data_IF_267223350002
#
_entry.id   IF_267223350002
#
_cell.length_a   1.000
_cell.length_b   1.000
_cell.length_c   1.000
_cell.angle_alpha   90.00
_cell.angle_beta   90.00
_cell.angle_gamma   90.00
#
_symmetry.space_group_name_H-M   'P 1'
#
loop_
_entity.id
_entity.type
_entity.pdbx_description
1 polymer ?
#
# COMPACT_ATOMS: atom_id res chain seq x y z
N UNK A 1 12.52 -9.33 27.58
CA UNK A 1 13.37 -10.25 26.15
C UNK A 1 12.35 -9.31 25.10
N UNK A 2 13.30 -8.87 24.29
CA UNK A 2 13.09 -8.13 23.12
C UNK A 2 12.90 -9.34 22.16
N UNK A 3 11.64 -9.21 21.33
CA UNK A 3 10.91 -9.92 20.57
C UNK A 3 12.13 -10.04 19.06
N UNK A 4 12.38 -11.43 18.86
CA UNK A 4 13.64 -11.44 17.58
C UNK A 4 12.86 -11.84 16.50
N UNK A 5 11.61 -11.23 16.32
CA UNK A 5 10.29 -11.49 14.61
C UNK A 5 11.15 -10.47 13.63
N UNK A 6 11.94 -10.83 12.95
CA UNK A 6 12.34 -10.35 11.56
C UNK A 6 11.24 -10.14 10.21
N UNK A 7 10.24 -11.13 10.68
CA UNK A 7 9.16 -10.94 9.77
C UNK A 7 7.55 -11.07 10.37
N UNK A 8 6.44 -10.16 10.11
CA UNK A 8 5.09 -10.33 10.53
C UNK A 8 4.29 -10.16 9.21
N UNK A 9 3.75 -11.67 8.63
CA UNK A 9 2.86 -11.15 7.60
C UNK A 9 1.58 -11.49 8.74
N UNK A 10 0.48 -10.75 8.33
CA UNK A 10 -1.21 -10.88 8.71
C UNK A 10 -1.73 -10.53 7.43
N UNK A 11 -1.92 -11.30 6.28
CA UNK A 11 -2.17 -11.33 4.82
C UNK A 11 -3.79 -11.51 5.19
N UNK A 12 -4.70 -11.44 4.36
CA UNK A 12 -5.85 -11.54 4.69
C UNK A 12 -6.64 -12.02 5.97
N UNK A 13 -6.17 -11.26 7.51
CA UNK A 13 -6.48 -11.73 8.29
C UNK A 13 -7.75 -10.63 9.21
N UNK A 14 -8.22 -9.86 8.17
CA UNK A 14 -9.75 -8.90 8.45
C UNK A 14 -9.02 -7.94 9.03
N UNK A 15 -7.80 -7.42 9.79
CA UNK A 15 -6.70 -6.52 10.59
C UNK A 15 -7.48 -4.84 10.55
N UNK A 16 -8.54 -4.50 11.35
CA UNK A 16 -9.15 -2.94 11.11
C UNK A 16 -8.20 -2.27 12.09
N UNK A 17 -8.40 -1.13 12.52
CA UNK A 17 -7.17 0.05 13.50
C UNK A 17 -6.96 -0.50 14.84
N UNK A 18 -7.97 -1.53 15.21
CA UNK A 18 -7.73 -2.27 16.56
C UNK A 18 -6.57 -3.07 16.64
N UNK A 19 -6.51 -3.87 15.45
CA UNK A 19 -5.37 -4.85 14.93
C UNK A 19 -4.12 -4.13 14.81
N UNK A 20 -4.16 -3.05 13.79
CA UNK A 20 -3.01 -2.34 13.76
C UNK A 20 -2.25 -1.66 14.80
N UNK A 21 -3.28 -1.18 15.93
CA UNK A 21 -2.60 -0.91 17.19
C UNK A 21 -1.64 -1.74 17.91
N UNK A 22 -1.96 -3.14 18.24
CA UNK A 22 -1.49 -4.57 18.35
C UNK A 22 -0.03 -4.61 17.53
N UNK A 23 -0.51 -4.68 16.64
CA UNK A 23 0.59 -4.63 15.37
C UNK A 23 1.72 -3.39 15.58
N UNK A 24 1.01 -2.16 15.97
CA UNK A 24 2.00 -1.33 16.49
C UNK A 24 2.86 -1.18 17.69
N UNK A 25 1.87 -1.43 18.70
CA UNK A 25 2.85 -1.79 19.72
C UNK A 25 3.96 -3.16 19.81
N UNK A 26 3.58 -4.15 19.16
CA UNK A 26 4.69 -5.43 18.99
C UNK A 26 6.01 -4.59 17.65
N UNK A 27 5.63 -3.36 17.32
CA UNK A 27 6.46 -2.84 16.28
C UNK A 27 7.17 -2.38 17.09
N UNK A 28 6.62 -1.39 17.97
CA UNK A 28 7.28 -0.62 19.27
C UNK A 28 8.33 -1.34 20.07
N UNK A 29 7.93 -2.51 20.47
CA UNK A 29 9.02 -3.36 21.36
C UNK A 29 10.36 -3.94 20.36
N UNK A 30 9.65 -3.89 18.73
CA UNK A 30 10.79 -5.12 18.42
C UNK A 30 12.03 -4.24 18.00
N UNK A 31 13.17 -4.33 17.72
CA UNK A 31 14.55 -4.39 17.48
C UNK A 31 15.21 -4.81 15.73
N UNK A 32 14.43 -6.04 15.87
CA UNK A 32 14.81 -7.15 14.51
C UNK A 32 13.55 -7.08 13.03
N UNK A 33 12.48 -6.32 13.69
CA UNK A 33 11.51 -6.51 12.57
C UNK A 33 11.66 -5.61 11.18
N UNK A 34 11.76 -6.33 10.48
CA UNK A 34 11.92 -6.09 8.90
C UNK A 34 11.37 -6.18 7.84
N UNK A 35 9.77 -6.87 8.00
CA UNK A 35 8.90 -7.01 6.92
C UNK A 35 7.74 -7.01 7.41
N UNK A 36 6.73 -5.93 7.47
CA UNK A 36 5.42 -6.20 7.60
C UNK A 36 4.61 -5.86 6.59
N UNK A 37 4.20 -7.28 6.58
CA UNK A 37 2.65 -7.65 5.40
C UNK A 37 1.76 -7.57 6.18
N UNK A 38 0.90 -6.53 5.63
CA UNK A 38 -0.73 -6.13 5.98
C UNK A 38 -1.62 -6.15 4.83
N UNK A 39 -0.97 -7.03 3.87
CA UNK A 39 -1.90 -7.34 2.42
C UNK A 39 -3.31 -7.82 2.84
N UNK A 40 -4.83 -7.06 1.53
CA UNK A 40 -5.74 -7.53 1.74
C UNK A 40 -6.45 -7.65 3.18
N UNK A 41 -6.29 -6.57 4.26
CA UNK A 41 -7.02 -6.46 5.14
C UNK A 41 -7.88 -5.32 4.82
N UNK A 42 -8.20 -4.60 6.35
CA UNK A 42 -9.07 -3.43 6.10
C UNK A 42 -8.65 -1.88 7.23
N UNK A 43 -6.92 -1.95 6.52
CA UNK A 43 -6.35 -0.80 6.94
C UNK A 43 -6.59 0.75 6.34
N UNK A 44 -7.86 1.17 6.70
CA UNK A 44 -8.16 2.08 6.45
C UNK A 44 -7.10 3.59 7.64
N UNK A 45 -8.08 4.60 7.00
CA UNK A 45 -6.54 5.89 6.90
C UNK A 45 -6.40 6.11 8.30
N UNK A 46 -7.52 5.84 9.40
CA UNK A 46 -7.45 6.01 10.79
C UNK A 46 -6.26 5.23 11.24
N UNK A 47 -6.33 3.58 11.19
CA UNK A 47 -5.49 2.55 10.69
C UNK A 47 -4.02 2.87 10.23
N UNK A 48 -3.80 3.80 9.29
CA UNK A 48 -2.07 4.26 8.68
C UNK A 48 -1.46 4.90 10.00
N UNK A 49 -2.75 5.98 10.62
CA UNK A 49 -2.39 7.17 11.24
C UNK A 49 -1.52 6.29 12.38
N UNK A 50 -1.94 5.43 13.39
CA UNK A 50 -1.55 4.28 14.38
C UNK A 50 -0.74 3.22 13.53
N UNK A 51 -0.29 3.15 12.52
CA UNK A 51 1.14 2.48 12.12
C UNK A 51 1.64 3.45 12.05
N UNK A 52 1.95 4.59 11.27
CA UNK A 52 2.45 5.70 11.35
C UNK A 52 3.38 5.99 12.69
N UNK A 53 2.85 5.82 13.61
CA UNK A 53 3.00 6.02 15.29
C UNK A 53 4.43 4.40 15.49
N UNK A 54 4.00 3.80 14.89
CA UNK A 54 4.36 2.45 15.70
C UNK A 54 5.60 2.63 14.56
N UNK A 55 6.03 2.83 13.36
CA UNK A 55 6.83 2.78 12.44
C UNK A 55 7.94 4.23 13.03
N UNK A 56 7.26 5.43 13.21
CA UNK A 56 7.96 6.26 13.65
C UNK A 56 8.90 5.87 15.57
N UNK A 57 8.70 5.14 16.20
CA UNK A 57 9.05 4.79 17.69
C UNK A 57 9.42 3.46 17.23
N UNK A 58 9.68 2.69 16.19
CA UNK A 58 10.60 1.67 15.91
C UNK A 58 11.87 1.82 15.98
N UNK A 59 12.60 0.75 16.64
CA UNK A 59 14.04 0.85 16.82
C UNK A 59 15.06 1.78 17.07
N UNK A 60 14.05 2.98 17.96
CA UNK A 60 14.71 4.49 18.43
C UNK A 60 15.68 3.66 19.80
N UNK A 61 16.16 2.76 20.05
CA UNK A 61 17.35 2.15 21.12
C UNK A 61 18.42 1.83 20.44
N UNK A 62 18.68 2.43 20.27
CA UNK A 62 20.61 2.05 19.97
C UNK A 62 21.06 1.11 18.46
N UNK A 63 20.51 2.06 17.42
CA UNK A 63 21.00 1.96 16.33
C UNK A 63 21.12 0.89 15.42
N UNK A 64 19.77 -0.43 15.74
CA UNK A 64 19.53 -1.17 15.01
C UNK A 64 18.14 -1.13 14.08
N UNK A 65 18.24 -0.65 13.06
CA UNK A 65 17.06 -0.40 11.98
C UNK A 65 17.77 -1.03 10.62
N UNK A 66 17.38 -2.43 10.54
CA UNK A 66 17.48 -3.16 9.25
C UNK A 66 16.53 -2.33 8.27
N UNK A 67 16.23 -2.78 6.71
CA UNK A 67 15.79 -2.64 5.67
C UNK A 67 14.03 -2.91 6.09
N UNK A 68 13.07 -2.15 6.64
CA UNK A 68 11.98 -2.07 6.59
C UNK A 68 11.16 -1.94 5.32
N UNK A 69 10.49 -3.38 4.86
CA UNK A 69 10.00 -3.72 3.90
C UNK A 69 8.12 -3.42 4.60
N UNK A 70 7.44 -2.82 3.31
CA UNK A 70 5.87 -2.76 4.28
C UNK A 70 4.66 -3.15 2.92
N UNK A 71 4.20 -4.06 3.18
CA UNK A 71 2.95 -3.84 1.96
C UNK A 71 1.59 -3.70 2.72
N UNK A 72 1.00 -2.81 1.99
CA UNK A 72 0.06 -2.24 2.75
C UNK A 72 -1.35 -2.48 0.92
N UNK A 73 -0.90 -3.54 0.71
CA UNK A 73 -1.81 -3.99 -0.77
C UNK A 73 -3.00 -4.18 -0.55
N UNK A 74 -4.06 -4.13 -1.29
CA UNK A 74 -5.44 -4.50 -1.34
C UNK A 74 -6.20 -3.91 -0.13
N UNK A 75 -5.45 -2.43 0.76
CA UNK A 75 -6.30 -2.08 1.76
C UNK A 75 -6.74 -0.92 1.57
N UNK A 76 -8.11 -0.11 1.92
CA UNK A 76 -8.62 0.87 1.31
C UNK A 76 -8.28 2.08 2.41
N UNK A 77 -6.92 2.29 1.85
CA UNK A 77 -6.11 3.30 2.65
C UNK A 77 -6.48 4.79 2.54
N UNK A 78 -7.13 4.41 1.53
CA UNK A 78 -7.93 6.25 1.40
C UNK A 78 -9.39 6.65 1.84
N UNK A 79 -9.99 5.39 2.31
CA UNK A 79 -11.21 5.57 3.14
C UNK A 79 -12.65 4.41 2.37
N UNK A 80 -13.92 4.76 2.71
CA UNK A 80 -14.88 4.07 2.13
C UNK A 80 -15.90 5.22 2.65
N UNK A 81 -17.08 5.95 1.92
CA UNK A 81 -17.24 6.16 0.72
C UNK A 81 -15.60 7.04 0.43
N UNK A 82 -15.36 7.34 -0.91
CA UNK A 82 -14.64 7.67 -1.55
C UNK A 82 -14.22 9.33 -1.32
N UNK A 83 -14.76 9.58 0.23
CA UNK A 83 -14.87 11.15 0.65
C UNK A 83 -13.64 11.75 1.62
N UNK A 84 -12.68 10.79 1.20
CA UNK A 84 -10.82 11.17 1.54
C UNK A 84 -10.70 11.88 2.22
N UNK A 85 -9.88 11.21 3.08
CA UNK A 85 -8.98 11.56 4.63
C UNK A 85 -7.69 11.19 3.45
N UNK A 86 -6.85 11.46 3.32
CA UNK A 86 -5.36 11.47 2.78
C UNK A 86 -4.67 11.92 3.67
N UNK A 87 -5.10 12.36 4.78
CA UNK A 87 -4.43 12.47 6.12
C UNK A 87 -3.73 11.24 6.82
N UNK A 88 -4.34 10.12 6.83
CA UNK A 88 -3.94 8.84 7.08
C UNK A 88 -2.31 8.36 6.27
N UNK A 89 -2.75 8.72 4.81
CA UNK A 89 -1.44 8.43 4.40
C UNK A 89 -0.27 9.80 4.52
N UNK A 90 -0.84 10.78 4.90
CA UNK A 90 0.33 11.60 4.90
C UNK A 90 1.26 11.44 6.08
N UNK A 91 0.37 10.87 7.11
CA UNK A 91 1.05 10.34 8.40
C UNK A 91 1.89 9.64 8.37
N UNK A 92 1.74 8.38 7.34
CA UNK A 92 2.17 7.18 7.25
C UNK A 92 3.64 7.54 6.52
N UNK A 93 3.48 8.37 5.49
CA UNK A 93 4.81 9.02 4.21
C UNK A 93 5.45 9.69 5.56
N UNK A 94 5.47 10.25 6.21
CA UNK A 94 5.84 11.44 7.28
C UNK A 94 6.89 10.53 8.02
N UNK A 95 6.02 9.03 8.59
CA UNK A 95 6.82 8.31 9.51
C UNK A 95 7.88 7.53 8.90
N UNK A 96 7.51 7.14 7.50
CA UNK A 96 8.08 6.27 6.71
C UNK A 96 9.60 7.30 6.06
N UNK A 97 9.25 8.29 5.92
CA UNK A 97 10.64 9.45 5.43
C UNK A 97 11.88 9.94 6.54
N UNK A 98 10.94 9.79 7.58
CA UNK A 98 11.92 10.07 8.93
C UNK A 98 12.41 8.70 9.17
N UNK A 99 12.04 7.34 9.11
CA UNK A 99 12.41 6.04 9.24
C UNK A 99 13.68 5.76 7.95
N UNK A 100 15.29 5.49 9.47
CA UNK A 100 16.04 5.59 8.05
C UNK A 100 16.48 4.01 7.72
N UNK A 101 15.53 2.89 7.34
CA UNK A 101 15.59 1.61 6.62
C UNK A 101 14.54 1.62 5.94
N UNK A 102 13.12 2.43 5.57
CA UNK A 102 12.12 1.87 4.58
C UNK A 102 12.79 2.10 3.40
N UNK A 103 12.80 0.77 3.11
CA UNK A 103 13.50 0.61 1.22
C UNK A 103 12.06 0.12 0.28
N UNK A 104 11.36 -0.85 0.66
CA UNK A 104 10.48 -1.22 0.19
C UNK A 104 9.26 -0.85 0.38
N UNK A 105 8.26 -0.28 -0.51
CA UNK A 105 6.97 0.42 -0.02
C UNK A 105 5.91 -0.01 -0.55
N UNK A 106 4.72 -1.08 -0.81
CA UNK A 106 3.76 -1.45 -1.98
C UNK A 106 1.99 -1.06 -1.11
N UNK A 107 1.65 -0.11 -1.82
CA UNK A 107 0.72 0.49 -2.02
C UNK A 107 -0.43 -0.30 -3.24
N UNK A 108 -0.07 -0.91 -3.45
CA UNK A 108 -0.69 -1.69 -4.76
C UNK A 108 -2.11 -1.88 -4.36
N UNK A 109 -3.45 -1.82 -5.05
CA UNK A 109 -5.06 -1.67 -5.14
C UNK A 109 -5.30 -0.87 -4.07
N UNK A 110 -5.00 -0.15 -3.40
CA UNK A 110 -5.37 0.41 -2.24
C UNK A 110 -6.54 1.86 -2.72
N UNK A 111 -6.63 1.65 -3.53
CA UNK A 111 -7.85 3.19 -3.92
C UNK A 111 -7.19 4.52 -4.41
N UNK A 112 -5.61 4.70 -4.17
CA UNK A 112 -5.20 6.11 -4.92
C UNK A 112 -5.32 6.38 -5.81
N UNK A 113 -6.11 6.30 -7.22
CA UNK A 113 -6.58 6.51 -8.53
C UNK A 113 -7.92 7.01 -8.10
N UNK A 114 -8.33 6.91 -7.32
CA UNK A 114 -10.26 7.46 -7.26
C UNK A 114 -10.16 8.71 -7.51
N UNK A 115 -10.67 9.29 -8.24
CA UNK A 115 -10.98 10.33 -8.62
C UNK A 115 -11.80 11.53 -7.92
N UNK A 116 -11.75 11.67 -6.61
CA UNK A 116 -12.10 12.44 -5.74
C UNK A 116 -10.12 12.89 -4.83
N UNK A 117 -9.87 11.87 -4.67
CA UNK A 117 -8.49 11.62 -3.91
C UNK A 117 -7.08 11.65 -4.61
N UNK A 118 -7.36 11.35 -5.83
CA UNK A 118 -6.04 10.94 -6.56
C UNK A 118 -4.70 12.18 -6.75
N UNK A 119 -5.08 13.36 -6.90
CA UNK A 119 -4.54 14.27 -7.19
C UNK A 119 -3.71 14.78 -5.72
N UNK A 120 -4.51 15.01 -4.64
CA UNK A 120 -3.89 15.14 -3.44
C UNK A 120 -2.98 13.96 -2.85
N UNK A 121 -3.53 12.52 -3.37
CA UNK A 121 -2.12 11.15 -2.54
C UNK A 121 -1.47 10.97 -3.60
N UNK A 122 -1.09 11.48 -5.01
CA UNK A 122 -0.18 11.48 -5.96
C UNK A 122 0.77 12.61 -5.88
N UNK A 123 0.22 13.85 -5.04
CA UNK A 123 1.15 14.61 -4.75
C UNK A 123 1.92 14.56 -3.36
N UNK A 124 1.19 13.96 -2.22
CA UNK A 124 1.89 13.35 -1.21
C UNK A 124 2.97 12.24 -1.71
N UNK A 125 2.64 11.75 -2.23
CA UNK A 125 4.05 10.65 -2.67
C UNK A 125 5.10 11.02 -3.24
N UNK A 126 4.90 11.59 -4.38
CA UNK A 126 5.31 12.59 -4.78
C UNK A 126 6.23 13.61 -3.92
N UNK A 127 5.69 14.09 -3.25
CA UNK A 127 6.62 15.11 -2.32
C UNK A 127 7.63 13.75 -1.40
N UNK A 128 6.89 12.79 -1.26
CA UNK A 128 7.67 11.97 0.20
C UNK A 128 8.96 11.51 -0.52
N UNK A 129 8.70 11.07 -1.70
CA UNK A 129 10.06 10.19 -2.63
C UNK A 129 10.36 11.52 -3.12
N UNK A 130 10.41 12.95 -3.18
CA UNK A 130 11.50 13.43 -3.54
C UNK A 130 12.20 14.35 -1.82
N UNK A 131 11.73 14.44 -0.57
CA UNK A 131 11.81 14.53 0.16
C UNK A 131 12.52 13.55 1.36
N UNK A 132 12.72 12.19 0.70
CA UNK A 132 12.57 10.83 1.46
C UNK A 132 14.12 10.43 1.94
N UNK A 133 14.22 10.66 2.91
CA UNK A 133 15.60 10.87 3.66
C UNK A 133 15.76 9.59 3.94
N UNK A 134 14.72 8.19 4.19
CA UNK A 134 15.05 7.43 4.99
C UNK A 134 15.43 6.54 3.45
N UNK A 135 15.45 6.66 2.57
CA UNK A 135 15.74 6.08 0.96
C UNK A 135 14.89 5.12 0.70
N UNK A 136 14.17 5.11 -0.01
CA UNK A 136 13.12 4.36 -0.51
C UNK A 136 13.68 3.51 -1.79
N UNK A 137 13.81 2.44 -2.22
CA UNK A 137 14.35 2.33 -3.46
C UNK A 137 12.90 1.31 -4.02
N UNK A 138 12.37 1.20 -3.76
CA UNK A 138 11.00 0.53 -4.12
C UNK A 138 9.75 0.70 -4.18
N UNK A 139 9.04 1.56 -5.15
CA UNK A 139 7.52 1.80 -4.82
C UNK A 139 6.44 0.86 -5.67
N UNK A 140 5.52 -0.09 -4.98
CA UNK A 140 4.63 -0.34 -5.85
C UNK A 140 3.55 0.58 -5.73
N UNK A 141 3.17 1.04 -7.00
CA UNK A 141 1.52 2.09 -7.01
C UNK A 141 0.87 0.68 -7.63
N UNK A 142 0.59 -0.46 -8.26
CA UNK A 142 -0.30 -1.04 -8.97
C UNK A 142 -1.27 -1.07 -8.77
N UNK A 143 -1.93 -1.03 -9.78
CA UNK A 143 -3.38 -1.39 -9.61
C UNK A 143 -4.61 -0.71 -8.74
N UNK A 144 -3.89 0.68 -9.04
CA UNK A 144 -4.68 1.70 -8.55
C UNK A 144 -5.44 2.87 -9.15
N UNK A 145 -5.69 2.74 -10.64
CA UNK A 145 -6.41 3.41 -11.54
C UNK A 145 -5.54 4.31 -11.86
N UNK A 146 -4.22 5.08 -11.47
CA UNK A 146 -3.85 6.10 -11.76
C UNK A 146 -3.40 6.70 -13.23
N UNK A 147 -4.03 7.56 -13.87
CA UNK A 147 -4.27 8.22 -15.10
C UNK A 147 -2.81 8.47 -15.91
N UNK A 148 -2.72 8.40 -17.16
CA UNK A 148 -1.54 9.28 -17.84
C UNK A 148 -1.35 10.34 -17.24
N UNK A 149 -2.22 11.11 -17.00
CA UNK A 149 -2.47 12.96 -16.38
C UNK A 149 -1.79 12.81 -14.95
N UNK A 150 -1.96 11.86 -14.04
CA UNK A 150 -1.24 11.78 -12.70
C UNK A 150 0.28 11.09 -12.09
N UNK A 151 0.42 10.44 -13.65
CA UNK A 151 1.79 9.51 -13.85
C UNK A 151 2.44 10.76 -14.34
N UNK A 152 2.19 11.51 -15.28
CA UNK A 152 3.00 12.67 -15.87
C UNK A 152 3.52 13.21 -14.17
N UNK A 153 2.17 14.03 -13.06
CA UNK A 153 2.95 14.42 -11.87
C UNK A 153 4.09 13.64 -11.38
N UNK A 154 3.88 12.35 -11.23
CA UNK A 154 4.88 11.77 -10.47
C UNK A 154 6.18 11.96 -10.82
N UNK A 155 5.90 11.48 -12.30
CA UNK A 155 7.51 11.36 -13.30
C UNK A 155 7.58 13.23 -13.45
N UNK A 156 7.34 14.16 -13.47
CA UNK A 156 7.61 15.22 -13.57
C UNK A 156 8.86 15.94 -11.78
N UNK A 157 8.12 15.35 -11.01
CA UNK A 157 8.34 15.13 -9.29
C UNK A 157 9.72 14.47 -9.65
N UNK A 158 9.35 13.40 -9.93
CA UNK A 158 10.94 12.61 -9.31
C UNK A 158 12.49 12.61 -9.89
N UNK A 159 12.32 13.89 -10.68
CA UNK A 159 13.33 14.96 -10.81
C UNK A 159 14.85 14.17 -10.67
N UNK A 160 16.03 15.03 -10.95
CA UNK A 160 17.28 14.33 -10.68
C UNK A 160 17.58 14.03 -9.30
N UNK A 161 17.99 12.95 -8.71
CA UNK A 161 18.53 12.70 -7.10
C UNK A 161 17.48 12.35 -6.04
N UNK A 162 16.26 11.46 -6.59
CA UNK A 162 15.85 10.63 -5.85
C UNK A 162 16.45 9.42 -5.49
N UNK A 163 16.54 8.36 -4.94
CA UNK A 163 16.68 7.10 -4.44
C UNK A 163 15.80 5.85 -5.04
N UNK A 164 15.08 6.21 -5.09
CA UNK A 164 13.91 5.18 -5.84
C UNK A 164 14.64 4.31 -7.43
N UNK A 165 14.87 3.08 -7.10
CA UNK A 165 15.47 1.91 -8.07
C UNK A 165 14.15 1.37 -8.93
N UNK A 166 13.02 0.97 -8.12
CA UNK A 166 12.18 0.44 -9.08
C UNK A 166 10.92 1.08 -8.36
N UNK A 167 10.04 1.80 -9.32
CA UNK A 167 8.84 2.30 -9.41
C UNK A 167 7.79 1.26 -10.57
N UNK A 168 7.04 0.74 -9.91
CA UNK A 168 5.56 -0.42 -10.07
C UNK A 168 4.33 0.69 -10.26
N UNK A 169 4.01 0.58 -11.42
CA UNK A 169 2.97 1.53 -12.26
C UNK A 169 1.81 0.12 -13.17
N UNK A 170 2.32 -0.73 -13.22
CA UNK A 170 1.22 -1.87 -13.53
C UNK A 170 -0.28 -2.47 -12.92
N UNK A 171 -1.18 -2.30 -14.11
CA UNK A 171 -2.80 -2.28 -13.43
C UNK A 171 -3.24 -1.04 -13.37
N UNK A 172 -2.80 0.10 -13.61
CA UNK A 172 -3.26 1.36 -13.99
C UNK A 172 -3.67 2.12 -15.55
N UNK A 173 -3.11 2.89 -15.69
CA UNK A 173 -4.04 3.34 -17.72
C UNK A 173 -3.10 4.14 -18.05
N UNK A 174 -1.72 3.24 -17.99
CA UNK A 174 -0.80 3.67 -18.68
C UNK A 174 0.19 2.32 -18.96
N UNK A 175 0.21 2.34 -20.39
CA UNK A 175 1.01 1.50 -21.44
C UNK A 175 3.26 1.37 -20.99
N UNK A 176 3.78 0.64 -20.99
CA UNK A 176 4.88 0.71 -20.97
C UNK A 176 6.05 1.92 -21.97
N UNK A 177 5.27 1.93 -23.06
CA UNK A 177 5.73 2.70 -23.81
C UNK A 177 5.48 4.45 -23.53
N UNK A 178 4.39 4.68 -22.78
CA UNK A 178 3.99 5.93 -22.22
C UNK A 178 4.90 6.07 -21.10
N UNK A 179 4.75 5.21 -19.84
CA UNK A 179 5.69 5.11 -18.66
C UNK A 179 7.41 5.38 -19.40
N UNK A 180 7.48 5.12 -20.25
CA UNK A 180 9.05 4.85 -21.10
C UNK A 180 9.25 6.43 -21.40
N UNK A 181 7.97 7.17 -22.13
CA UNK A 181 8.05 8.56 -22.29
C UNK A 181 8.01 9.34 -21.16
N UNK A 182 7.26 9.08 -20.38
CA UNK A 182 7.00 9.70 -19.13
C UNK A 182 8.55 10.12 -18.56
N UNK A 183 8.74 8.89 -18.12
CA UNK A 183 9.66 8.75 -17.11
C UNK A 183 11.27 8.66 -17.58
N UNK A 184 11.46 8.64 -18.58
CA UNK A 184 12.69 8.24 -19.44
C UNK A 184 13.81 10.01 -19.56
N UNK A 185 12.98 11.40 -19.04
CA UNK A 185 13.90 12.36 -18.23
C UNK A 185 14.23 12.14 -17.24
N UNK A 186 14.22 11.47 -16.74
CA UNK A 186 14.32 11.24 -15.52
C UNK A 186 16.02 10.41 -15.14
N UNK A 187 16.72 11.51 -14.75
CA UNK A 187 18.35 11.46 -15.35
C UNK A 187 18.29 10.04 -13.80
N UNK A 188 19.54 8.84 -13.89
CA UNK A 188 19.83 7.42 -13.45
C UNK A 188 18.45 6.49 -12.85
N UNK A 189 18.82 5.73 -13.21
CA UNK A 189 17.92 4.28 -13.52
C UNK A 189 16.70 4.67 -12.22
N UNK A 190 15.42 4.70 -12.55
CA UNK A 190 14.43 4.52 -12.04
C UNK A 190 13.55 3.11 -12.99
N UNK A 191 13.53 2.05 -12.64
CA UNK A 191 12.83 0.71 -13.41
C UNK A 191 11.38 1.13 -13.26
N UNK A 192 11.09 1.82 -14.37
CA UNK A 192 9.37 1.76 -14.30
C UNK A 192 9.01 0.79 -14.67
N UNK A 193 8.30 -0.26 -14.74
CA UNK A 193 7.21 -0.99 -14.71
C UNK A 193 5.67 -0.73 -14.59
N UNK A 194 5.70 -1.29 -16.28
CA UNK A 194 4.40 -0.32 -16.31
C UNK A 194 3.54 -1.66 -17.54
N UNK A 195 2.04 -1.75 -18.04
CA UNK A 195 1.73 -2.82 -18.38
C UNK A 195 2.28 -2.71 -20.12
N UNK A 196 2.59 -4.29 -20.65
CA UNK A 196 3.01 -3.95 -21.99
C UNK A 196 1.75 -3.34 -22.70
N UNK A 197 2.85 -2.99 -23.98
CA UNK A 197 1.82 -2.09 -24.78
C UNK A 197 0.63 -2.84 -25.48
N UNK A 198 -0.47 -2.94 -25.14
CA UNK A 198 -1.31 -3.28 -25.96
C UNK A 198 -1.78 -3.43 -27.18
N UNK A 199 -1.28 -2.20 -27.95
CA UNK A 199 -1.38 -1.82 -29.29
C UNK A 199 -1.03 -3.08 -30.14
N UNK A 200 -0.56 -3.85 -29.91
CA UNK A 200 -0.29 -5.14 -30.96
C UNK A 200 -1.64 -6.12 -30.93
N UNK A 201 -2.50 -5.98 -29.96
CA UNK A 201 -3.53 -7.09 -30.10
C UNK A 201 -5.13 -6.26 -30.25
N UNK A 202 -5.37 -5.25 -31.01
CA UNK A 202 -6.06 -4.74 -31.61
C UNK A 202 -6.87 -5.72 -32.94
N UNK A 203 -6.35 -7.09 -32.91
CA UNK A 203 -7.13 -7.72 -34.08
C UNK A 203 -7.91 -8.37 -32.79
N UNK A 204 -9.23 -8.45 -33.80
CA UNK A 204 -10.30 -9.24 -33.03
C UNK A 204 -11.66 -8.35 -32.29
N UNK A 205 -12.04 -7.49 -32.88
CA UNK A 205 -14.23 -7.41 -32.85
C UNK A 205 -14.40 -8.12 -32.89
N UNK A 206 -14.79 -9.18 -32.04
CA UNK A 206 -16.02 -10.09 -32.43
C UNK A 206 -17.30 -9.33 -32.16
N UNK A 207 -17.92 -8.71 -33.42
CA UNK A 207 -18.77 -8.57 -33.08
C UNK A 207 -20.14 -9.78 -32.58
N UNK A 208 -20.82 -9.85 -31.74
CA UNK A 208 -21.43 -10.73 -31.49
C UNK A 208 -22.89 -9.95 -30.70
N UNK A 209 -23.68 -9.57 -31.60
CA UNK A 209 -25.14 -9.16 -30.70
C UNK A 209 -25.98 -10.22 -30.60
N UNK A 210 -26.64 -10.24 -29.75
CA UNK A 210 -27.34 -11.34 -29.26
C UNK A 210 -28.24 -10.64 -28.15
N UNK A 211 -29.09 -9.59 -28.12
CA UNK A 211 -30.81 -9.43 -28.38
C UNK A 211 -31.25 -9.75 -26.81
N UNK A 212 -31.65 -8.89 -25.60
CA UNK A 212 -32.67 -9.05 -25.13
C UNK A 212 -33.27 -10.10 -23.52
N UNK A 213 -33.36 -9.93 -22.28
CA UNK A 213 -34.31 -10.26 -21.53
C UNK A 213 -34.73 -8.96 -20.60
N UNK A 214 -35.70 -8.46 -20.72
CA UNK A 214 -36.43 -6.93 -19.66
C UNK A 214 -36.74 -7.84 -18.69
N UNK A 215 -36.06 -7.85 -17.70
CA UNK A 215 -36.47 -8.20 -16.10
C UNK A 215 -35.68 -7.67 -15.01
N UNK A 216 -37.09 -6.58 -14.45
CA UNK A 216 -36.84 -6.03 -13.21
C UNK A 216 -36.19 -6.07 -12.10
N UNK A 217 -35.36 -4.76 -11.84
CA UNK A 217 -34.84 -4.24 -10.39
C UNK A 217 -35.36 -5.24 -9.07
N UNK A 218 -34.71 -5.62 -8.31
CA UNK A 218 -34.46 -5.48 -7.18
C UNK A 218 -34.49 -4.31 -6.35
N UNK A 219 -35.02 -3.13 -6.33
CA UNK A 219 -36.03 -3.11 -4.91
C UNK A 219 -34.99 -2.88 -4.13
N UNK A 220 -34.86 -1.71 -3.97
CA UNK A 220 -33.99 -1.14 -2.72
C UNK A 220 -34.89 -1.18 -1.15
N UNK A 221 -35.05 -2.25 -0.58
CA UNK A 221 -35.62 -2.38 0.40
C UNK A 221 -34.63 -3.59 1.60
N UNK A 222 -33.46 -3.53 2.09
CA UNK A 222 -33.79 -4.40 3.11
C UNK A 222 -32.85 -3.88 4.28
N UNK A 223 -33.77 -2.75 4.82
CA UNK A 223 -33.30 -2.56 6.54
C UNK A 223 -32.44 -3.80 7.11
N UNK A 224 -31.75 -3.51 8.13
CA UNK A 224 -31.13 -4.48 9.38
C UNK A 224 -30.73 -5.55 9.21
N UNK A 225 -29.71 -5.96 9.00
CA UNK A 225 -28.76 -6.75 10.09
C UNK A 225 -27.07 -6.19 10.09
N UNK A 226 -26.95 -5.45 10.94
CA UNK A 226 -25.17 -5.91 11.23
C UNK A 226 -24.99 -6.82 11.36
N UNK A 227 -24.52 -7.67 11.23
CA UNK A 227 -23.49 -8.45 11.47
C UNK A 227 -22.37 -8.49 11.85
N UNK A 228 -22.83 -7.93 13.50
CA UNK A 228 -21.76 -7.78 14.16
C UNK A 228 -20.93 -9.25 14.20
N UNK A 229 -19.87 -9.22 13.22
CA UNK A 229 -18.90 -10.27 13.76
C UNK A 229 -17.92 -9.41 14.61
N UNK A 230 -18.25 -10.38 16.08
CA UNK A 230 -17.81 -10.05 17.29
C UNK A 230 -16.25 -9.95 16.85
N UNK A 231 -15.24 -8.81 17.34
CA UNK A 231 -14.04 -8.65 17.55
C UNK A 231 -13.57 -10.31 18.07
N UNK A 232 -12.57 -11.04 16.96
CA UNK A 232 -12.16 -12.00 17.92
C UNK A 232 -10.64 -10.81 18.01
N UNK A 233 -10.41 -11.40 19.61
CA UNK A 233 -9.21 -10.62 19.69
C UNK A 233 -8.14 -10.67 18.79
N UNK A 234 -7.73 -9.87 18.30
CA UNK A 234 -6.41 -9.90 17.74
C UNK A 234 -5.16 -10.60 18.90
N UNK A 235 -5.61 -10.57 19.63
CA UNK A 235 -4.04 -10.86 21.02
C UNK A 235 -4.17 -12.63 20.75
N UNK A 236 -4.90 -13.72 20.08
CA UNK A 236 -4.90 -15.06 20.01
C UNK A 236 -4.79 -15.44 18.74
N UNK A 237 -4.39 -14.61 17.63
CA UNK A 237 -3.51 -14.90 16.41
C UNK A 237 -2.40 -14.28 16.54
N UNK A 238 -2.13 -13.48 17.39
CA UNK A 238 -0.99 -13.09 17.74
C UNK A 238 0.09 -14.52 18.64
N UNK A 239 -0.57 -14.74 19.57
CA UNK A 239 -0.27 -15.87 20.07
C UNK A 239 0.20 -17.13 19.33
N UNK A 240 -0.22 -17.86 18.22
CA UNK A 240 -0.33 -18.38 17.52
C UNK A 240 0.87 -18.30 16.49
N UNK A 241 1.30 -17.30 16.35
CA UNK A 241 2.73 -17.01 15.62
C UNK A 241 4.02 -17.55 16.36
N UNK A 242 3.69 -16.82 17.75
CA UNK A 242 4.60 -17.21 18.85
C UNK A 242 5.13 -18.58 19.03
N UNK A 243 3.98 -19.52 19.00
CA UNK A 243 3.72 -20.73 19.62
C UNK A 243 4.73 -21.71 18.81
N UNK A 244 4.67 -21.23 17.19
CA UNK A 244 5.04 -22.03 16.20
C UNK A 244 6.86 -22.22 16.04
N UNK A 245 7.32 -20.82 16.70
CA UNK A 245 8.68 -20.98 17.23
C UNK A 245 9.68 -21.54 17.99
N UNK A 246 8.60 -21.72 18.75
CA UNK A 246 9.47 -22.75 20.06
C UNK A 246 9.45 -24.54 19.77
N UNK A 247 8.25 -24.64 18.99
CA UNK A 247 7.80 -26.28 18.42
C UNK A 247 9.09 -26.80 17.37
N UNK A 248 10.20 -26.12 16.92
CA UNK A 248 11.01 -26.55 15.79
C UNK A 248 12.41 -26.95 17.01
N UNK A 249 12.87 -27.48 18.01
CA UNK A 249 13.79 -28.11 18.92
C UNK A 249 13.49 -29.02 19.90
N UNK A 250 13.46 -30.29 19.08
CA UNK A 250 13.96 -31.39 19.64
C UNK A 250 14.06 -32.77 18.55
#
# INVERSE_FOLDING_TARGET
SGSQVEELSCTSCQIGVAGVRAISEVMSSSKTLKRLDLSFNNVGPAGLRVLAKGIATQGQADGAAGVLKLDLSHNPIVGKPYNADPSGLQALLEALGAHPASKVVSFASTGLGHPNVVLPCIMKIATWVKEDTGGVEELDLAGNRIQVVEASKLAMWLGTGTKLKVLDLRGNDLDQTRATNLFGQVGEQVDVRADPDQSANAGGIDDADGNASAGSAPDDSNDGSMIEFGDMEATETIRAVQVEGDAAGF
#
